data_IF_458400665375
#
_entry.id   IF_458400665375
#
_cell.length_a   1.000
_cell.length_b   1.000
_cell.length_c   1.000
_cell.angle_alpha   90.00
_cell.angle_beta   90.00
_cell.angle_gamma   90.00
#
_symmetry.space_group_name_H-M   'P 1'
#
loop_
_entity.id
_entity.type
_entity.pdbx_description
1 polymer ?
#
# COMPACT_ATOMS: atom_id res chain seq x y z
N UNK A 1 8.52 16.78 -20.96
CA UNK A 1 7.32 17.55 -21.02
C UNK A 1 6.71 16.57 -20.03
N UNK A 2 6.07 17.18 -18.60
CA UNK A 2 5.55 17.01 -17.51
C UNK A 2 4.21 16.32 -17.70
N UNK A 3 3.45 15.39 -17.46
CA UNK A 3 2.05 15.52 -17.30
C UNK A 3 1.06 16.09 -16.89
N UNK A 4 0.51 16.35 -17.29
CA UNK A 4 -0.59 17.67 -17.00
C UNK A 4 -1.89 16.72 -16.39
N UNK A 5 -1.29 15.87 -15.17
CA UNK A 5 -2.50 14.90 -14.80
C UNK A 5 -3.14 15.75 -13.59
N UNK A 6 -4.27 14.95 -13.19
CA UNK A 6 -4.58 16.03 -11.52
C UNK A 6 -3.84 15.24 -10.86
N UNK A 7 -3.33 13.60 -10.73
CA UNK A 7 -2.21 13.20 -9.91
C UNK A 7 -0.61 13.88 -10.22
N UNK A 8 -0.28 14.31 -8.91
CA UNK A 8 0.96 15.47 -9.03
C UNK A 8 1.85 14.04 -8.47
N UNK A 9 1.77 13.11 -8.66
CA UNK A 9 2.69 12.13 -7.92
C UNK A 9 2.73 10.37 -9.24
N UNK A 10 3.95 10.09 -9.08
CA UNK A 10 4.54 9.25 -10.07
C UNK A 10 4.20 7.64 -9.18
N UNK A 11 4.39 7.44 -8.18
CA UNK A 11 3.86 6.17 -7.38
C UNK A 11 3.59 6.49 -5.97
N UNK A 12 2.46 5.92 -5.14
CA UNK A 12 2.30 6.05 -4.01
C UNK A 12 2.93 4.73 -3.07
N UNK A 13 2.53 4.95 -1.69
CA UNK A 13 3.16 3.90 -0.52
C UNK A 13 1.58 3.57 0.40
N UNK A 14 1.55 2.19 0.82
CA UNK A 14 0.91 1.60 1.70
C UNK A 14 1.37 1.36 2.78
N UNK A 15 1.32 1.72 3.87
CA UNK A 15 1.44 1.71 5.41
C UNK A 15 0.33 0.73 5.81
N UNK A 16 0.46 -0.52 6.74
CA UNK A 16 -0.55 -1.04 7.16
C UNK A 16 0.14 -1.00 8.18
N UNK A 17 -1.25 -1.32 8.99
CA UNK A 17 -1.05 -1.53 10.76
C UNK A 17 -1.31 -2.16 11.04
N UNK A 18 -0.89 -2.91 12.67
CA UNK A 18 -1.05 -4.38 12.75
C UNK A 18 -2.29 -5.00 12.79
N UNK A 19 -3.55 -4.05 13.04
CA UNK A 19 -4.99 -4.39 13.13
C UNK A 19 -5.32 -4.32 11.96
N UNK A 20 -4.98 -4.09 10.80
CA UNK A 20 -5.35 -4.12 9.25
C UNK A 20 -4.72 -5.41 8.58
N UNK A 21 -3.77 -5.83 8.78
CA UNK A 21 -2.62 -6.66 8.66
C UNK A 21 -2.64 -7.96 9.11
N UNK A 22 -3.29 -8.33 10.95
CA UNK A 22 -3.28 -9.21 11.03
C UNK A 22 -4.74 -9.24 12.26
N UNK A 23 -6.09 -10.59 11.73
CA UNK A 23 -7.08 -10.60 12.76
C UNK A 23 -6.92 -11.79 14.16
N UNK A 24 -5.81 -11.22 14.64
CA UNK A 24 -5.39 -12.17 15.20
C UNK A 24 -6.76 -13.01 16.76
N UNK A 25 -7.33 -12.04 16.79
CA UNK A 25 -8.81 -12.53 17.47
C UNK A 25 -9.48 -13.91 16.82
N UNK A 26 -9.57 -13.83 15.23
CA UNK A 26 -10.35 -14.74 14.44
C UNK A 26 -9.28 -15.94 13.69
N UNK A 27 -8.26 -15.93 14.15
CA UNK A 27 -7.08 -16.43 13.03
C UNK A 27 -5.81 -17.23 13.68
N UNK A 28 -6.11 -18.54 14.02
CA UNK A 28 -5.20 -18.68 15.66
C UNK A 28 -4.50 -19.96 14.15
N UNK A 29 -3.64 -19.71 13.71
CA UNK A 29 -2.84 -20.61 12.55
C UNK A 29 -1.55 -19.89 13.22
N UNK A 30 -0.62 -21.26 13.51
CA UNK A 30 0.72 -20.73 13.91
C UNK A 30 1.85 -21.14 12.85
N UNK A 31 1.85 -22.03 11.56
CA UNK A 31 2.30 -21.91 10.63
C UNK A 31 1.95 -22.45 9.77
N UNK A 32 1.86 -22.77 8.45
CA UNK A 32 2.29 -21.74 7.79
C UNK A 32 1.57 -20.14 7.86
N UNK A 33 2.54 -18.67 8.11
CA UNK A 33 1.59 -17.61 8.48
C UNK A 33 0.71 -17.46 6.98
N UNK A 34 -0.63 -16.96 7.23
CA UNK A 34 -1.24 -16.74 6.66
C UNK A 34 -2.11 -15.98 7.58
N UNK A 35 -2.87 -14.59 7.01
CA UNK A 35 -3.43 -13.31 7.96
C UNK A 35 -5.16 -13.41 7.29
N UNK A 36 -5.66 -14.40 6.62
CA UNK A 36 -6.73 -15.02 6.03
C UNK A 36 -7.73 -13.63 6.32
N UNK A 37 -7.68 -12.19 6.06
CA UNK A 37 -8.63 -11.39 6.51
C UNK A 37 -8.87 -10.57 5.26
N UNK A 38 -9.29 -9.29 5.82
CA UNK A 38 -9.33 -8.51 3.95
C UNK A 38 -7.97 -8.25 3.57
N UNK A 39 -7.05 -7.78 3.87
CA UNK A 39 -5.69 -8.10 3.86
C UNK A 39 -4.56 -8.46 2.71
N UNK A 40 -5.22 -10.18 3.35
CA UNK A 40 -4.84 -11.63 2.60
C UNK A 40 -5.99 -11.52 1.31
N UNK A 41 -7.25 -11.20 1.31
CA UNK A 41 -7.78 -11.28 0.35
C UNK A 41 -7.35 -10.16 -1.15
N UNK A 42 -7.42 -9.27 -0.70
CA UNK A 42 -7.18 -7.61 -1.34
C UNK A 42 -5.60 -8.43 -1.85
N UNK A 43 -4.58 -8.48 -1.09
CA UNK A 43 -2.93 -9.07 -1.70
C UNK A 43 -3.18 -9.93 -3.02
N UNK A 44 -4.07 -10.85 -2.14
CA UNK A 44 -4.02 -12.30 -3.34
C UNK A 44 -4.78 -11.94 -4.66
N UNK A 45 -5.74 -10.87 -4.55
CA UNK A 45 -7.01 -10.34 -5.61
C UNK A 45 -5.99 -9.45 -6.31
N UNK A 46 -4.89 -8.93 -5.83
CA UNK A 46 -3.81 -7.93 -6.63
C UNK A 46 -3.08 -8.90 -7.26
N UNK A 47 -2.33 -9.77 -6.37
CA UNK A 47 -1.49 -11.02 -6.94
C UNK A 47 -1.96 -12.33 -8.54
N UNK A 48 -3.16 -12.26 -8.31
CA UNK A 48 -4.35 -12.58 -9.19
C UNK A 48 -3.92 -11.87 -10.35
N UNK A 49 -4.47 -10.52 -10.41
CA UNK A 49 -4.80 -9.86 -11.79
C UNK A 49 -3.43 -9.45 -12.48
N UNK A 50 -2.40 -9.77 -12.18
CA UNK A 50 -1.32 -10.13 -12.65
C UNK A 50 -0.57 -8.34 -12.62
N UNK A 51 -1.19 -7.69 -11.76
CA UNK A 51 -1.29 -6.51 -12.10
C UNK A 51 0.19 -5.82 -11.52
N UNK A 52 0.19 -4.60 -12.67
CA UNK A 52 1.46 -3.90 -12.78
C UNK A 52 1.66 -3.33 -11.35
N UNK A 53 2.73 -3.49 -10.89
CA UNK A 53 3.31 -3.19 -9.28
C UNK A 53 2.83 -1.82 -8.72
N UNK A 54 2.42 -1.13 -9.39
CA UNK A 54 1.97 0.58 -8.76
C UNK A 54 1.82 0.23 -7.34
N UNK A 55 2.21 0.94 -6.63
CA UNK A 55 1.93 1.02 -5.04
C UNK A 55 3.20 0.35 -4.25
N UNK A 56 3.95 1.08 -3.20
CA UNK A 56 4.89 -0.26 -2.59
C UNK A 56 4.25 -0.23 -1.11
N UNK A 57 4.02 -1.53 -0.77
CA UNK A 57 3.45 -2.02 0.49
C UNK A 57 4.33 -2.16 1.25
N UNK A 58 4.04 -1.94 2.64
CA UNK A 58 4.93 -2.19 3.96
C UNK A 58 4.12 -2.16 5.51
N UNK A 59 5.11 -2.83 6.33
CA UNK A 59 4.58 -2.97 7.48
C UNK A 59 5.88 -2.27 7.96
N UNK A 60 5.45 -1.65 9.59
CA UNK A 60 6.71 -1.16 10.17
C UNK A 60 7.57 -2.46 11.26
N UNK A 61 8.62 -2.69 11.34
CA UNK A 61 9.62 -3.20 12.25
C UNK A 61 8.99 -3.47 13.93
N UNK A 62 7.58 -2.52 14.16
CA UNK A 62 6.96 -2.39 15.24
C UNK A 62 6.18 -3.52 14.93
N UNK A 63 5.37 -2.98 13.99
CA UNK A 63 4.22 -4.17 13.27
C UNK A 63 4.92 -5.56 13.20
N UNK A 64 5.98 -6.18 12.33
CA UNK A 64 6.53 -7.43 12.38
C UNK A 64 6.87 -7.51 13.67
N UNK A 65 7.02 -6.80 14.66
CA UNK A 65 7.60 -7.35 15.90
C UNK A 65 6.08 -7.96 16.57
N UNK A 66 4.79 -7.03 16.49
CA UNK A 66 3.88 -7.67 17.36
C UNK A 66 3.58 -8.52 16.93
N UNK A 67 3.21 -8.98 15.67
CA UNK A 67 2.88 -9.72 14.65
C UNK A 67 3.20 -11.11 15.26
N UNK A 68 4.95 -11.09 15.37
CA UNK A 68 5.81 -12.33 16.27
C UNK A 68 5.07 -12.53 17.57
N UNK A 69 5.54 -11.20 18.27
CA UNK A 69 4.69 -11.45 19.87
C UNK A 69 3.34 -12.11 20.34
N UNK A 70 2.65 -11.90 19.31
CA UNK A 70 1.22 -12.14 19.38
C UNK A 70 1.46 -13.98 18.74
N UNK A 71 2.12 -14.23 18.37
CA UNK A 71 2.01 -15.64 17.80
C UNK A 71 2.85 -16.21 18.48
N UNK A 72 3.88 -16.09 19.14
CA UNK A 72 4.65 -16.78 20.05
C UNK A 72 4.02 -16.74 21.72
N UNK A 73 3.20 -15.56 22.15
CA UNK A 73 1.82 -16.31 23.24
C UNK A 73 1.12 -16.36 22.62
N UNK A 74 0.33 -16.94 21.77
CA UNK A 74 -0.81 -17.83 21.12
C UNK A 74 0.06 -19.49 21.03
N UNK A 75 1.24 -19.65 20.83
CA UNK A 75 1.71 -20.76 20.92
C UNK A 75 2.11 -21.32 22.37
N UNK A 76 2.25 -20.59 23.18
CA UNK A 76 2.82 -20.94 24.55
C UNK A 76 1.45 -21.05 25.18
N UNK A 77 0.47 -20.28 24.76
CA UNK A 77 -1.17 -20.84 25.37
C UNK A 77 -1.71 -22.23 24.90
N UNK A 78 -1.25 -22.63 23.79
CA UNK A 78 -1.48 -23.41 23.07
C UNK A 78 -0.62 -24.76 23.96
N UNK A 79 1.09 -24.52 24.24
CA UNK A 79 1.52 -25.65 24.46
C UNK A 79 1.27 -25.50 26.24
N UNK A 80 0.75 -24.75 26.98
CA UNK A 80 0.28 -24.90 28.50
C UNK A 80 -1.11 -25.54 28.03
N UNK A 81 -1.81 -25.53 27.10
CA UNK A 81 -3.03 -26.18 27.46
C UNK A 81 -3.00 -27.85 26.72
N UNK A 82 -2.35 -27.61 25.77
CA UNK A 82 -1.55 -29.56 25.45
C UNK A 82 -1.30 -29.99 27.37
N UNK A 83 -0.25 -29.23 27.52
CA UNK A 83 0.16 -29.73 28.66
C UNK A 83 -0.82 -30.40 29.78
N UNK A 84 -1.54 -29.37 29.80
CA UNK A 84 -3.15 -29.89 31.10
C UNK A 84 -3.50 -31.07 30.79
N UNK A 85 -4.12 -30.82 28.95
CA UNK A 85 -4.46 -32.38 28.71
C UNK A 85 -3.80 -33.91 28.36
N UNK A 86 -2.28 -33.43 28.94
CA UNK A 86 -1.14 -34.42 28.58
C UNK A 86 -1.38 -35.09 29.79
N UNK A 87 -1.42 -34.42 31.21
CA UNK A 87 -1.22 -34.70 32.35
C UNK A 87 -2.24 -35.88 32.83
N UNK A 88 -3.69 -36.07 32.83
CA UNK A 88 -4.61 -37.32 32.94
C UNK A 88 -3.31 -38.50 32.11
N UNK A 89 -2.91 -38.27 31.35
CA UNK A 89 -2.26 -39.64 31.02
C UNK A 89 -0.62 -39.82 30.93
N UNK A 90 0.02 -38.77 32.25
CA UNK A 90 1.25 -39.37 32.74
C UNK A 90 2.21 -38.74 31.24
N UNK A 91 1.67 -38.23 30.72
CA UNK A 91 2.52 -37.97 29.22
C UNK A 91 3.19 -36.33 29.38
N UNK A 92 4.12 -36.10 29.10
CA UNK A 92 4.69 -34.73 28.63
C UNK A 92 4.32 -33.97 27.30
N UNK A 93 4.39 -33.01 27.08
CA UNK A 93 5.07 -32.02 25.95
C UNK A 93 6.72 -32.87 25.33
N UNK A 94 7.67 -32.79 25.72
CA UNK A 94 8.54 -33.26 25.78
C UNK A 94 9.01 -34.81 25.06
N UNK A 95 7.46 -36.00 25.63
CA UNK A 95 7.13 -37.09 25.07
C UNK A 95 7.07 -37.25 24.12
N UNK A 96 6.22 -35.80 23.26
CA UNK A 96 5.14 -35.74 21.87
C UNK A 96 5.91 -35.23 20.77
N UNK A 97 6.89 -33.92 21.38
CA UNK A 97 7.53 -33.23 20.34
C UNK A 97 9.02 -33.64 20.07
N UNK A 98 8.73 -33.40 18.40
CA UNK A 98 9.90 -33.72 17.56
C UNK A 98 10.77 -32.31 17.27
N UNK A 99 10.32 -30.72 17.81
CA UNK A 99 11.20 -29.63 17.53
C UNK A 99 11.31 -28.98 18.85
N UNK A 100 12.37 -27.86 19.07
CA UNK A 100 12.02 -27.33 20.07
C UNK A 100 11.52 -26.04 20.09
N UNK A 101 11.29 -24.88 20.82
CA UNK A 101 9.95 -24.13 21.04
C UNK A 101 11.04 -23.01 20.50
N UNK A 102 12.07 -22.66 20.52
CA UNK A 102 13.22 -21.96 19.94
C UNK A 102 13.05 -22.76 18.20
N UNK A 103 13.00 -23.23 17.79
CA UNK A 103 13.16 -23.73 16.22
C UNK A 103 11.42 -23.52 15.79
N UNK A 104 11.15 -23.55 16.79
CA UNK A 104 9.35 -23.30 16.18
C UNK A 104 8.80 -21.49 15.57
N UNK A 105 10.07 -21.16 16.78
CA UNK A 105 9.31 -19.51 17.19
C UNK A 105 10.53 -19.20 15.83
N UNK A 106 11.55 -19.64 15.17
CA UNK A 106 12.61 -19.44 13.81
C UNK A 106 11.81 -19.74 12.77
N UNK A 107 10.90 -20.96 12.84
CA UNK A 107 10.16 -20.79 11.54
C UNK A 107 9.37 -19.91 11.46
N UNK A 108 8.27 -19.42 12.41
CA UNK A 108 7.41 -18.75 12.31
C UNK A 108 7.82 -17.38 12.07
N UNK A 109 9.03 -16.58 12.53
CA UNK A 109 9.38 -15.62 11.81
C UNK A 109 10.18 -15.54 9.88
N UNK A 110 10.99 -16.88 10.21
CA UNK A 110 10.87 -16.98 8.42
C UNK A 110 9.89 -16.85 7.20
N UNK A 111 8.78 -18.31 8.13
CA UNK A 111 7.17 -17.84 7.24
C UNK A 111 6.19 -16.85 7.44
N UNK A 112 6.68 -15.90 7.95
CA UNK A 112 6.23 -14.35 8.05
C UNK A 112 7.23 -13.43 7.33
N UNK A 113 8.23 -13.61 6.88
CA UNK A 113 9.11 -13.24 6.11
C UNK A 113 9.04 -13.96 4.43
N UNK A 114 8.68 -15.20 3.90
CA UNK A 114 8.46 -15.60 2.85
C UNK A 114 6.67 -15.07 2.97
N UNK A 115 6.07 -14.90 3.41
CA UNK A 115 4.13 -14.14 2.83
C UNK A 115 5.18 -12.77 2.66
N UNK A 116 5.69 -12.06 3.66
CA UNK A 116 5.43 -10.54 2.99
C UNK A 116 6.73 -10.68 1.44
N UNK A 117 7.50 -11.73 1.10
CA UNK A 117 8.52 -11.88 0.47
C UNK A 117 7.67 -11.74 -1.30
N UNK A 118 6.22 -13.04 -0.62
CA UNK A 118 5.36 -13.70 -1.89
C UNK A 118 4.34 -12.55 -2.13
N UNK A 119 3.86 -11.42 -1.71
CA UNK A 119 2.98 -9.94 -1.89
C UNK A 119 4.30 -8.71 -1.93
N UNK A 120 5.28 -8.78 -1.80
CA UNK A 120 6.21 -7.92 -2.12
C UNK A 120 6.06 -6.50 -1.18
N UNK A 121 5.62 -7.26 0.21
CA UNK A 121 5.27 -6.25 0.91
C UNK A 121 6.69 -6.15 2.23
N UNK A 122 7.27 -4.85 1.88
CA UNK A 122 8.08 -4.56 2.43
C UNK A 122 8.52 -4.24 4.25
N UNK A 123 9.54 -4.17 5.11
CA UNK A 123 9.35 -3.50 6.43
C UNK A 123 10.04 -2.40 6.39
N UNK A 124 9.77 -1.28 6.89
CA UNK A 124 10.06 -0.19 7.13
C UNK A 124 10.86 -0.07 8.55
N UNK A 125 12.28 -0.19 8.58
CA UNK A 125 13.59 -0.30 9.86
C UNK A 125 12.45 1.31 10.96
N UNK A 126 12.77 0.84 12.01
CA UNK A 126 12.26 1.47 13.16
C UNK A 126 13.40 3.18 12.78
N UNK A 127 12.76 4.28 12.98
CA UNK A 127 13.47 5.37 13.24
C UNK A 127 14.64 5.66 13.53
N UNK A 128 15.68 6.73 13.34
CA UNK A 128 16.86 6.60 13.64
C UNK A 128 16.76 7.36 15.14
N UNK A 129 18.00 6.95 16.12
CA UNK A 129 17.92 7.61 17.69
C UNK A 129 17.48 9.03 18.07
N UNK A 130 17.62 9.89 16.52
CA UNK A 130 17.53 11.21 16.66
C UNK A 130 16.05 11.44 16.78
N UNK A 131 14.96 10.66 16.45
CA UNK A 131 13.66 11.21 16.95
C UNK A 131 13.53 10.83 18.04
N UNK A 132 13.92 10.84 19.14
CA UNK A 132 13.43 10.03 20.60
C UNK A 132 13.00 11.39 21.38
N UNK A 133 14.26 12.28 21.03
CA UNK A 133 13.57 13.60 21.74
C UNK A 133 11.92 14.47 21.56
N UNK A 134 11.56 13.84 20.25
CA UNK A 134 10.35 14.74 19.50
C UNK A 134 9.61 13.48 20.71
N UNK A 135 9.77 11.98 20.44
CA UNK A 135 8.80 11.47 21.42
C UNK A 135 8.49 11.54 22.34
N UNK A 136 9.51 11.70 23.48
CA UNK A 136 9.40 12.69 24.13
C UNK A 136 8.45 13.91 24.71
N UNK A 137 8.76 14.81 23.41
CA UNK A 137 7.80 15.97 23.69
C UNK A 137 6.08 15.34 23.21
N UNK A 138 6.35 14.73 22.42
CA UNK A 138 5.03 14.68 22.57
C UNK A 138 4.24 13.60 23.68
N UNK A 139 5.21 12.56 24.08
CA UNK A 139 4.66 12.20 25.36
C UNK A 139 3.84 12.94 26.67
N UNK A 140 5.09 13.93 27.08
CA UNK A 140 4.64 14.77 27.81
C UNK A 140 4.26 15.74 27.48
N UNK A 141 3.93 16.05 26.15
CA UNK A 141 2.15 16.78 25.88
C UNK A 141 1.00 16.41 25.55
N UNK A 142 1.00 14.84 25.79
CA UNK A 142 -0.06 14.11 25.29
C UNK A 142 -0.49 14.55 23.80
N UNK A 143 0.36 14.74 23.15
CA UNK A 143 0.05 14.71 21.50
C UNK A 143 -0.07 13.57 20.46
N UNK A 144 -0.81 13.49 19.75
CA UNK A 144 -0.82 12.63 19.02
C UNK A 144 0.11 11.64 18.50
N UNK A 145 0.32 10.77 17.96
CA UNK A 145 -0.61 9.82 18.46
C UNK A 145 -0.62 9.23 19.84
N UNK A 146 -0.18 9.62 20.73
CA UNK A 146 -0.75 9.63 21.80
C UNK A 146 -2.23 9.76 22.60
N UNK A 147 -2.26 8.79 23.23
CA UNK A 147 -3.96 8.67 23.75
C UNK A 147 -3.86 9.50 25.04
N UNK A 148 -4.94 10.31 25.06
CA UNK A 148 -5.11 11.22 26.27
C UNK A 148 -6.35 10.22 27.26
N UNK A 149 -5.46 9.01 27.71
CA UNK A 149 -5.97 8.27 29.03
C UNK A 149 -6.10 8.30 30.05
N UNK A 150 -7.27 8.46 30.86
CA UNK A 150 -7.37 8.87 32.66
C UNK A 150 -6.06 8.22 32.99
N UNK A 151 -4.96 8.92 33.46
CA UNK A 151 -3.90 8.32 34.62
C UNK A 151 -3.00 7.18 34.61
N UNK A 152 -1.84 7.19 33.95
CA UNK A 152 -0.53 6.24 33.58
C UNK A 152 -0.54 5.40 32.90
N UNK A 153 -1.72 5.88 31.45
CA UNK A 153 -1.18 4.69 30.25
C UNK A 153 -0.65 5.25 29.43
N UNK A 154 1.04 5.05 28.94
CA UNK A 154 1.94 5.04 27.71
C UNK A 154 0.74 4.36 26.30
N UNK A 155 -0.33 4.52 26.23
CA UNK A 155 -0.91 3.95 25.05
C UNK A 155 -1.23 4.88 23.64
N UNK A 156 0.04 4.22 23.05
CA UNK A 156 -0.13 4.97 21.74
C UNK A 156 1.42 5.38 21.37
N UNK A 157 2.44 4.63 22.18
CA UNK A 157 3.63 4.43 21.83
C UNK A 157 4.63 3.61 20.67
N UNK A 158 3.58 3.09 20.55
CA UNK A 158 3.22 2.13 19.08
C UNK A 158 3.28 3.05 17.87
N UNK A 159 1.74 3.46 17.86
CA UNK A 159 1.39 4.61 17.17
C UNK A 159 2.46 5.78 16.89
N UNK A 160 2.55 6.23 17.95
CA UNK A 160 4.05 7.16 17.88
C UNK A 160 5.34 7.08 17.03
N UNK A 161 5.68 6.06 17.02
CA UNK A 161 6.89 4.79 16.62
C UNK A 161 6.65 5.09 14.95
N UNK A 162 5.00 4.22 14.67
CA UNK A 162 4.81 4.29 13.67
C UNK A 162 4.84 5.66 12.45
N UNK A 163 4.15 6.79 13.76
CA UNK A 163 4.41 8.14 12.77
C UNK A 163 5.61 8.68 12.81
N UNK A 164 6.56 8.48 13.62
CA UNK A 164 7.98 9.15 13.39
C UNK A 164 8.82 8.17 12.42
N UNK A 165 8.36 6.92 12.19
CA UNK A 165 8.77 5.92 11.33
C UNK A 165 8.28 6.77 9.39
N UNK A 166 6.71 7.57 9.50
CA UNK A 166 6.65 7.61 8.66
C UNK A 166 7.18 9.30 7.57
N UNK A 167 7.14 10.25 9.49
CA UNK A 167 7.99 11.22 9.04
C UNK A 167 9.63 11.17 8.56
N UNK A 168 10.40 10.36 9.10
CA UNK A 168 11.48 9.84 8.68
C UNK A 168 11.97 9.64 6.98
N UNK A 169 10.72 9.02 6.82
CA UNK A 169 10.87 8.16 5.32
C UNK A 169 11.51 9.44 4.04
N UNK A 170 12.37 8.91 3.14
CA UNK A 170 12.77 9.58 2.27
C UNK A 170 11.81 9.15 1.32
N UNK A 171 10.52 10.17 0.96
CA UNK A 171 9.62 9.98 -0.30
C UNK A 171 10.34 10.65 -1.61
N UNK A 172 10.85 11.71 -1.06
CA UNK A 172 11.47 12.40 -2.49
C UNK A 172 12.64 11.11 -3.31
N UNK A 173 13.34 10.61 -2.81
CA UNK A 173 14.43 9.41 -3.10
C UNK A 173 13.47 8.34 -3.88
N UNK A 174 12.09 7.90 -3.54
CA UNK A 174 11.23 6.82 -4.08
C UNK A 174 10.47 7.71 -4.70
N UNK A 175 10.55 8.56 -4.97
CA UNK A 175 9.25 9.35 -6.35
C UNK A 175 7.87 9.19 -5.75
N UNK A 176 7.65 8.52 -4.31
CA UNK A 176 6.73 8.67 -3.51
C UNK A 176 5.66 9.97 -3.54
N UNK A 177 4.67 10.57 -3.63
CA UNK A 177 4.05 11.67 -3.52
C UNK A 177 2.72 11.23 -3.05
N UNK A 178 2.41 10.53 -2.83
CA UNK A 178 1.10 9.94 -1.88
C UNK A 178 1.18 8.60 -0.99
N UNK A 179 1.12 8.84 -0.12
CA UNK A 179 1.22 8.05 1.41
C UNK A 179 -0.77 7.37 1.84
N UNK A 180 -0.33 6.46 1.95
CA UNK A 180 -1.86 6.24 2.78
C UNK A 180 -1.38 4.86 3.76
N UNK A 181 -1.89 5.46 5.10
CA UNK A 181 -2.09 5.19 6.34
C UNK A 181 -3.41 3.89 6.59
N UNK A 182 -3.12 2.39 6.69
CA UNK A 182 -4.44 1.90 6.99
C UNK A 182 -4.27 1.36 8.17
N UNK A 183 -5.26 1.78 8.98
CA UNK A 183 -5.31 1.28 10.35
C UNK A 183 -6.74 1.61 10.59
N UNK A 184 -7.37 0.63 11.77
CA UNK A 184 -8.54 0.45 11.93
C UNK A 184 -8.60 1.81 13.22
N UNK A 185 -7.09 2.17 13.22
CA UNK A 185 -7.10 3.10 15.04
C UNK A 185 -7.03 4.60 14.07
N UNK A 186 -8.05 5.22 13.16
CA UNK A 186 -7.79 6.69 12.48
C UNK A 186 -7.79 7.65 12.83
N UNK A 187 -8.44 7.11 14.29
CA UNK A 187 -8.87 8.42 15.71
C UNK A 187 -7.50 8.59 16.02
N UNK A 188 -6.42 7.65 16.55
CA UNK A 188 -5.55 8.10 17.05
C UNK A 188 -4.48 9.06 16.14
N UNK A 189 -4.73 9.07 14.96
CA UNK A 189 -4.36 10.03 13.60
C UNK A 189 -4.93 10.80 13.23
N UNK A 190 -5.22 11.93 14.07
CA UNK A 190 -6.43 12.72 13.64
C UNK A 190 -5.44 14.50 12.61
N UNK A 191 -6.00 14.29 11.41
CA UNK A 191 -5.49 14.58 9.80
C UNK A 191 -5.24 15.89 10.47
N UNK A 192 -6.36 16.93 11.04
CA UNK A 192 -6.23 18.33 11.95
C UNK A 192 -5.10 18.28 12.72
N UNK A 193 -4.74 17.80 13.18
CA UNK A 193 -3.56 18.26 14.23
C UNK A 193 -2.47 17.53 13.25
N UNK A 194 -2.06 16.49 12.69
CA UNK A 194 -1.04 15.75 12.14
C UNK A 194 -0.49 16.65 10.87
N UNK A 195 -1.27 17.07 10.20
CA UNK A 195 -1.66 17.61 8.41
C UNK A 195 -0.10 18.99 8.53
N UNK A 196 -0.19 19.71 9.81
CA UNK A 196 0.75 21.01 9.51
C UNK A 196 2.28 20.18 9.91
N UNK A 197 2.38 19.52 10.79
CA UNK A 197 3.39 18.41 11.16
C UNK A 197 4.40 17.71 9.70
N UNK A 198 3.02 17.01 8.76
CA UNK A 198 3.50 16.67 7.87
C UNK A 198 3.81 17.24 6.52
N UNK A 199 3.26 18.48 6.37
CA UNK A 199 3.61 18.84 5.41
C UNK A 199 4.78 20.14 5.73
N UNK A 200 5.64 20.17 7.18
CA UNK A 200 6.63 20.54 7.43
C UNK A 200 7.56 19.64 7.42
N UNK A 201 7.50 18.26 7.02
CA UNK A 201 8.49 17.21 6.83
C UNK A 201 8.07 17.21 5.36
N UNK A 202 6.98 16.43 4.55
CA UNK A 202 6.63 16.24 3.43
C UNK A 202 5.59 17.40 2.72
N UNK A 203 6.21 18.36 2.22
CA UNK A 203 4.97 19.70 1.41
C UNK A 203 4.54 18.74 0.36
N UNK A 204 5.12 17.88 -0.11
CA UNK A 204 4.69 17.69 -1.86
C UNK A 204 4.48 16.33 -1.60
N UNK A 205 3.93 16.03 -0.57
CA UNK A 205 3.56 14.16 -0.19
C UNK A 205 2.11 14.05 0.12
N UNK A 206 1.21 13.53 -0.43
CA UNK A 206 -0.05 13.55 0.22
C UNK A 206 -0.35 12.73 1.65
N UNK A 207 -0.64 12.50 2.50
CA UNK A 207 -1.39 11.80 3.25
C UNK A 207 -2.79 11.76 3.72
N UNK A 208 -3.03 10.46 3.35
CA UNK A 208 -4.37 10.17 3.59
C UNK A 208 -4.41 8.63 4.59
N UNK A 209 -5.01 8.48 5.62
CA UNK A 209 -5.22 8.13 6.91
C UNK A 209 -6.92 7.31 6.38
N UNK A 210 -6.52 5.84 6.12
CA UNK A 210 -7.56 4.75 5.95
C UNK A 210 -8.22 4.03 6.64
N UNK A 211 -9.65 3.98 7.20
CA UNK A 211 -9.90 2.89 7.95
C UNK A 211 -9.94 1.71 8.08
N UNK A 212 -10.31 0.99 6.83
CA UNK A 212 -10.46 -0.23 6.42
C UNK A 212 -10.23 -0.54 4.99
N UNK A 213 -9.71 -1.89 4.06
CA UNK A 213 -9.70 -1.92 2.89
C UNK A 213 -10.54 -1.46 1.71
N UNK A 214 -11.88 -1.56 2.26
CA UNK A 214 -12.81 -1.26 1.40
C UNK A 214 -12.43 -0.11 0.52
N UNK A 215 -12.40 1.02 1.84
CA UNK A 215 -12.38 2.49 0.90
C UNK A 215 -10.54 2.67 0.42
N UNK A 216 -9.93 1.44 0.97
CA UNK A 216 -8.30 1.68 0.39
C UNK A 216 -8.49 1.47 -1.29
N UNK A 217 -9.09 0.15 -1.51
CA UNK A 217 -9.65 -0.44 -2.41
C UNK A 217 -10.16 0.62 -3.92
N UNK A 218 -11.25 1.69 -3.00
CA UNK A 218 -11.80 2.93 -4.03
C UNK A 218 -11.00 3.99 -4.09
N UNK A 219 -10.07 4.10 -3.66
CA UNK A 219 -8.97 5.33 -3.53
C UNK A 219 -7.82 4.33 -4.52
N UNK A 220 -7.56 3.05 -4.58
CA UNK A 220 -6.27 2.22 -5.47
C UNK A 220 -7.14 2.49 -7.14
N UNK A 221 -8.38 1.83 -7.18
CA UNK A 221 -8.86 2.00 -8.62
C UNK A 221 -9.20 3.46 -8.75
N UNK A 222 -8.84 4.29 -8.42
CA UNK A 222 -9.12 5.75 -9.18
C UNK A 222 -7.96 6.48 -9.11
N UNK A 223 -7.22 6.25 -8.39
CA UNK A 223 -5.61 6.22 -9.31
C UNK A 223 -4.49 5.66 -9.87
N UNK A 224 -5.11 4.33 -10.19
CA UNK A 224 -4.32 3.53 -10.95
C UNK A 224 -4.15 3.19 -11.94
N UNK A 225 -5.74 3.72 -12.43
CA UNK A 225 -5.02 3.63 -14.32
C UNK A 225 -4.57 4.57 -14.48
N UNK A 226 -4.77 6.21 -13.99
CA UNK A 226 -3.83 7.45 -14.37
C UNK A 226 -2.59 7.10 -14.28
N UNK A 227 -1.93 6.72 -13.16
CA UNK A 227 -0.33 6.24 -12.45
C UNK A 227 0.31 5.15 -14.06
N UNK A 228 -0.56 4.22 -14.44
CA UNK A 228 -0.11 3.09 -15.02
C UNK A 228 -0.29 4.04 -16.46
N UNK A 229 -1.18 4.66 -17.24
CA UNK A 229 -0.85 5.31 -18.40
C UNK A 229 0.04 6.40 -18.02
N UNK A 230 0.39 7.17 -16.88
CA UNK A 230 1.16 7.93 -16.57
C UNK A 230 2.54 7.27 -16.76
N UNK A 231 2.70 6.24 -16.56
CA UNK A 231 4.47 5.70 -16.50
C UNK A 231 4.81 4.81 -17.61
N UNK A 232 3.75 4.21 -18.65
CA UNK A 232 4.34 3.35 -19.50
C UNK A 232 3.54 4.12 -20.75
N UNK A 233 2.66 5.12 -21.13
CA UNK A 233 2.77 5.29 -22.54
C UNK A 233 3.37 6.52 -23.02
N UNK A 234 4.32 5.84 -23.88
CA UNK A 234 5.32 6.67 -24.79
C UNK A 234 5.06 7.73 -26.07
N UNK A 235 5.41 8.91 -25.93
CA UNK A 235 4.90 9.80 -27.24
C UNK A 235 5.41 9.39 -28.05
N UNK A 236 5.95 8.70 -28.04
CA UNK A 236 6.80 8.58 -30.03
C UNK A 236 5.66 6.93 -30.67
N UNK A 237 5.01 6.02 -29.19
CA UNK A 237 4.20 4.85 -29.41
C UNK A 237 3.01 6.16 -30.12
N UNK A 238 2.56 6.56 -29.18
CA UNK A 238 1.29 7.26 -29.20
C UNK A 238 1.01 8.21 -30.84
N UNK A 239 2.00 8.95 -30.53
CA UNK A 239 2.55 10.07 -32.37
C UNK A 239 2.23 8.91 -33.41
N UNK A 240 3.08 7.91 -33.13
CA UNK A 240 3.17 6.88 -34.54
C UNK A 240 1.64 6.62 -34.75
N UNK A 241 0.90 5.91 -33.44
CA UNK A 241 -0.64 5.50 -34.17
C UNK A 241 -1.06 6.83 -34.17
N UNK A 242 -1.39 8.10 -34.30
CA UNK A 242 -1.71 8.79 -34.84
C UNK A 242 -1.15 9.29 -36.10
N UNK A 243 -0.44 9.11 -36.84
CA UNK A 243 0.18 9.09 -38.14
C UNK A 243 -0.47 7.87 -38.79
N UNK A 244 -0.99 7.16 -38.33
CA UNK A 244 -1.03 6.17 -38.80
C UNK A 244 -2.45 6.10 -39.36
N UNK A 245 -3.16 6.44 -38.85
CA UNK A 245 -4.68 7.31 -39.27
C UNK A 245 -4.40 8.45 -39.98
N UNK A 246 -3.81 9.82 -39.83
CA UNK A 246 -3.52 11.13 -40.38
C UNK A 246 -2.26 11.21 -40.33
N UNK A 247 -1.40 11.08 -41.69
CA UNK A 247 0.09 11.06 -42.20
C UNK A 247 0.44 13.01 -42.03
N UNK A 248 -0.65 13.93 -41.83
CA UNK A 248 -0.59 15.22 -41.93
C UNK A 248 0.00 15.45 -40.39
N UNK A 249 -0.24 14.50 -39.47
CA UNK A 249 -0.19 14.71 -38.04
C UNK A 249 1.29 14.95 -37.64
N UNK A 250 1.88 15.80 -36.54
CA UNK A 250 3.74 15.94 -37.16
C UNK A 250 4.27 15.98 -35.48
N UNK A 251 2.94 16.49 -34.51
CA UNK A 251 3.11 16.81 -33.43
C UNK A 251 1.67 16.54 -32.14
N UNK A 252 2.27 16.00 -31.04
CA UNK A 252 1.23 15.82 -29.76
C UNK A 252 1.76 17.07 -29.11
N UNK A 253 1.50 18.36 -28.87
CA UNK A 253 2.02 19.17 -27.88
C UNK A 253 1.74 19.17 -26.32
N UNK A 254 0.58 18.97 -26.43
CA UNK A 254 -0.28 18.88 -25.00
C UNK A 254 -0.50 16.95 -24.79
N UNK A 255 0.39 16.11 -24.99
CA UNK A 255 0.12 14.62 -25.90
C UNK A 255 -1.02 13.90 -24.47
N UNK A 256 -0.84 14.37 -23.09
CA UNK A 256 -1.65 14.13 -22.17
C UNK A 256 -2.13 14.96 -21.42
N UNK A 257 -3.20 15.86 -22.27
CA UNK A 257 -3.74 17.31 -22.00
C UNK A 257 -5.03 16.80 -20.93
N UNK A 258 -5.56 15.43 -21.03
CA UNK A 258 -6.55 15.35 -19.94
C UNK A 258 -6.41 13.61 -19.92
N UNK A 259 -6.38 13.14 -19.11
CA UNK A 259 -6.48 11.65 -18.47
C UNK A 259 -7.46 11.61 -17.60
N UNK A 260 -8.47 10.24 -18.43
CA UNK A 260 -10.09 10.17 -17.57
C UNK A 260 -10.09 8.71 -17.22
N UNK A 261 -9.71 8.25 -15.85
CA UNK A 261 -10.17 7.06 -15.77
C UNK A 261 -11.44 6.65 -15.55
N UNK A 262 -11.95 5.46 -16.45
CA UNK A 262 -13.68 4.66 -16.32
C UNK A 262 -14.01 4.18 -15.76
N UNK A 263 -15.05 4.04 -14.67
CA UNK A 263 -15.60 3.28 -13.57
C UNK A 263 -15.76 1.92 -14.28
N UNK A 264 -15.03 0.98 -13.47
CA UNK A 264 -14.73 -0.32 -13.32
C UNK A 264 -14.57 -0.90 -15.01
N UNK A 265 -13.54 -0.16 -15.69
CA UNK A 265 -12.66 -0.39 -16.82
C UNK A 265 -11.33 0.02 -16.59
N UNK A 266 -10.80 -1.38 -17.33
CA UNK A 266 -8.89 -1.03 -17.27
C UNK A 266 -8.91 0.08 -18.45
N UNK A 267 -9.55 0.66 -18.87
CA UNK A 267 -9.17 1.32 -20.26
C UNK A 267 -9.29 3.21 -19.87
N UNK A 268 -7.74 3.76 -20.13
CA UNK A 268 -7.84 4.81 -19.81
C UNK A 268 -8.44 5.65 -20.68
N UNK A 269 -9.58 6.83 -21.14
CA UNK A 269 -9.25 7.65 -21.85
C UNK A 269 -8.57 8.98 -22.08
N UNK A 270 -8.36 9.51 -22.94
CA UNK A 270 -7.23 10.45 -22.76
C UNK A 270 -7.09 11.15 -23.96
N UNK A 271 -6.99 12.96 -23.88
CA UNK A 271 -7.60 13.79 -24.75
C UNK A 271 -6.12 13.87 -24.73
N UNK A 272 -5.71 14.39 -26.47
CA UNK A 272 -3.97 15.62 -26.76
C UNK A 272 -4.37 16.21 -27.79
N UNK A 273 -3.66 17.42 -27.21
CA UNK A 273 -3.65 18.15 -28.37
C UNK A 273 -2.96 17.84 -30.08
N UNK A 274 -3.60 18.25 -30.90
CA UNK A 274 -2.28 17.70 -32.18
C UNK A 274 -2.38 18.58 -33.13
N UNK A 275 -1.20 18.51 -33.69
CA UNK A 275 -0.60 19.96 -34.35
C UNK A 275 -0.29 19.14 -35.74
N UNK A 276 -0.74 19.91 -36.84
CA UNK A 276 -0.66 19.05 -38.25
C UNK A 276 0.52 19.99 -38.87
N UNK A 277 0.71 19.33 -40.66
CA UNK A 277 1.77 20.17 -41.30
C UNK A 277 1.53 21.37 -41.33
N UNK A 278 -0.02 21.95 -41.60
CA UNK A 278 -0.41 22.94 -42.15
C UNK A 278 -0.27 24.10 -41.20
N UNK A 279 0.41 23.58 -39.81
CA UNK A 279 0.15 24.58 -38.41
C UNK A 279 -0.89 24.41 -38.24
N UNK A 280 -2.46 24.20 -38.06
CA UNK A 280 -3.74 23.96 -37.31
C UNK A 280 -3.32 22.67 -36.39
N UNK A 281 -4.71 23.18 -35.39
CA UNK A 281 -4.07 22.57 -34.19
C UNK A 281 -5.32 21.96 -33.61
N UNK A 282 -5.79 20.70 -33.24
CA UNK A 282 -6.74 20.27 -33.08
C UNK A 282 -7.03 19.45 -31.96
N UNK A 283 -7.89 18.71 -30.79
CA UNK A 283 -7.88 17.99 -29.96
C UNK A 283 -8.20 16.19 -30.75
N UNK A 284 -7.60 15.61 -30.33
CA UNK A 284 -7.62 14.13 -30.54
C UNK A 284 -7.90 13.53 -29.19
N UNK A 285 -8.01 12.07 -29.00
CA UNK A 285 -8.67 11.14 -28.55
C UNK A 285 -7.88 9.42 -28.52
N UNK A 286 -7.62 9.03 -27.66
CA UNK A 286 -6.78 7.67 -27.86
C UNK A 286 -6.94 7.31 -26.35
N UNK A 287 -7.08 5.74 -25.84
CA UNK A 287 -7.65 5.00 -25.53
C UNK A 287 -6.35 3.71 -25.03
N UNK A 288 -5.77 3.94 -23.56
CA UNK A 288 -4.93 2.94 -23.22
C UNK A 288 -5.63 1.67 -22.44
N UNK A 289 -5.12 0.25 -22.68
CA UNK A 289 -5.79 -0.45 -22.19
C UNK A 289 -4.85 -1.35 -21.30
N UNK A 290 -5.25 -1.35 -20.15
CA UNK A 290 -4.14 -1.44 -19.07
C UNK A 290 -3.85 -2.91 -19.53
N UNK A 291 -4.84 -3.77 -19.66
CA UNK A 291 -4.68 -5.48 -19.42
C UNK A 291 -3.78 -6.19 -20.53
N UNK A 292 -3.37 -4.92 -21.71
CA UNK A 292 -2.23 -5.35 -22.58
C UNK A 292 -1.06 -4.43 -22.60
N UNK A 293 -0.96 -3.14 -21.98
CA UNK A 293 -0.26 -1.76 -21.91
C UNK A 293 0.22 -1.87 -22.98
N UNK A 294 -1.20 -1.02 -23.87
CA UNK A 294 -1.21 -0.94 -25.41
C UNK A 294 -2.13 0.64 -25.68
N UNK A 295 -1.92 1.45 -26.20
CA UNK A 295 -2.46 2.45 -26.84
C UNK A 295 -2.97 2.69 -27.77
N UNK A 296 -4.21 2.77 -28.05
CA UNK A 296 -5.60 2.31 -29.57
C UNK A 296 -6.02 3.97 -29.64
N UNK A 297 -6.68 3.49 -30.88
CA UNK A 297 -7.42 4.88 -31.24
C UNK A 297 -8.87 4.46 -31.35
N UNK A 298 -9.07 3.27 -30.93
CA UNK A 298 -10.26 2.30 -31.15
C UNK A 298 -10.05 2.27 -29.53
N UNK A 299 -11.67 2.70 -28.74
CA UNK A 299 -12.30 2.34 -28.04
C UNK A 299 -12.56 0.52 -27.54
N UNK A 300 -11.48 -0.15 -26.84
CA UNK A 300 -11.66 -1.39 -26.07
C UNK A 300 -12.59 -1.88 -26.14
N UNK A 301 -13.85 -1.10 -24.68
CA UNK A 301 -14.75 -1.34 -24.25
C UNK A 301 -15.55 -1.63 -25.38
N UNK A 302 -15.84 -0.54 -26.31
CA UNK A 302 -17.07 -0.94 -27.17
C UNK A 302 -16.77 -2.19 -27.83
N UNK A 303 -15.81 -2.87 -28.13
CA UNK A 303 -15.83 -4.19 -29.02
C UNK A 303 -15.95 -5.56 -27.77
N UNK A 304 -16.27 -5.19 -26.09
CA UNK A 304 -16.43 -6.42 -25.13
C UNK A 304 -17.85 -6.54 -25.29
N UNK A 305 -18.77 -5.35 -25.75
CA UNK A 305 -20.13 -5.57 -25.28
C UNK A 305 -20.88 -6.30 -26.46
N UNK A 306 -19.83 -6.33 -27.55
CA UNK A 306 -20.70 -7.17 -28.75
C UNK A 306 -20.86 -8.88 -29.05
N UNK A 307 -20.10 -9.75 -27.32
CA UNK A 307 -20.01 -10.90 -27.50
C UNK A 307 -21.00 -11.55 -25.73
#
# INVERSE_FOLDING_TARGET
MTLQTKLKFRDFMVVIDTNRFENYSKEKVIIPYCSRNECDTFLKSKKARGGITMGHYYITESVFGEIIQQRREYCNQSLENLEKALKPFCLSIEDIKSISKNDLFSKLEKSLHEYLADYYINILPHPNNNVFPRIIRRALNKKPPFKVVDKCSDKGFKDVLLWETLLNFNYEKQSIGKVFLITANSKDFPLEDLSYEWNEFHPYVELKIISDWENFELEERIILPELIAQNNISYSRVLEIFQDEDPNIVELPNFNKKITGRKDSFVVEIETDIKRKDGTTGTGKYFYDIRINEPTLIDPDDNYNTN
#
